data_IF_769190476375
#
_entry.id   IF_769190476375
#
_cell.length_a   1.000
_cell.length_b   1.000
_cell.length_c   1.000
_cell.angle_alpha   90.00
_cell.angle_beta   90.00
_cell.angle_gamma   90.00
#
_symmetry.space_group_name_H-M   'P 1'
#
loop_
_entity.id
_entity.type
_entity.pdbx_description
1 polymer ?
#
# COMPACT_ATOMS: atom_id res chain seq x y z
N UNK A 1 -2.73 -13.51 -15.14
CA UNK A 1 -1.85 -13.65 -14.08
C UNK A 1 -1.98 -12.56 -13.09
N UNK A 2 -2.56 -13.69 -11.91
CA UNK A 2 -2.88 -12.68 -10.34
C UNK A 2 -1.90 -11.61 -9.83
N UNK A 3 -1.67 -10.74 -9.85
CA UNK A 3 -0.13 -9.91 -9.01
C UNK A 3 -0.88 -9.99 -7.77
N UNK A 4 0.06 -10.73 -6.65
CA UNK A 4 -0.09 -10.71 -5.30
C UNK A 4 0.53 -9.48 -5.25
N UNK A 5 -0.72 -8.29 -4.68
CA UNK A 5 -0.40 -7.31 -4.12
C UNK A 5 0.11 -7.37 -2.88
N UNK A 6 0.00 -8.18 -1.77
CA UNK A 6 0.17 -8.17 -0.45
C UNK A 6 1.41 -9.36 0.19
N UNK A 7 2.48 -9.95 -0.93
CA UNK A 7 2.99 -10.90 -0.24
C UNK A 7 4.65 -10.11 -0.08
N UNK A 8 4.84 -8.68 -0.67
CA UNK A 8 5.70 -8.13 -0.33
C UNK A 8 5.35 -7.08 0.87
N UNK A 9 3.73 -6.81 0.68
CA UNK A 9 3.13 -5.51 1.22
C UNK A 9 3.08 -6.31 3.07
N UNK A 10 3.08 -7.24 3.16
CA UNK A 10 2.98 -7.67 5.04
C UNK A 10 4.59 -7.36 5.34
N UNK A 11 5.70 -7.26 4.93
CA UNK A 11 7.03 -7.02 5.00
C UNK A 11 7.10 -5.21 5.60
N UNK A 12 6.24 -4.53 4.77
CA UNK A 12 6.40 -3.05 5.13
C UNK A 12 5.03 -2.74 5.91
N UNK A 13 4.20 -3.19 6.10
CA UNK A 13 2.84 -3.54 6.98
C UNK A 13 3.06 -4.08 8.13
N UNK A 14 2.99 -4.60 8.57
CA UNK A 14 3.25 -5.55 9.81
C UNK A 14 4.72 -4.88 10.86
N UNK A 15 5.74 -4.48 10.26
CA UNK A 15 6.71 -3.38 11.09
C UNK A 15 6.26 -2.34 11.50
N UNK A 16 5.75 -1.46 9.85
CA UNK A 16 5.14 0.18 10.42
C UNK A 16 3.93 0.23 11.28
N UNK A 17 2.81 -0.70 11.25
CA UNK A 17 1.74 -0.74 11.98
C UNK A 17 2.39 -0.71 13.80
N UNK A 18 2.74 -2.07 13.76
CA UNK A 18 3.61 -1.96 14.94
C UNK A 18 4.25 -0.99 15.66
N UNK A 19 5.65 -0.55 14.97
CA UNK A 19 6.47 0.64 14.95
C UNK A 19 5.31 1.61 15.08
N UNK A 20 4.58 2.26 14.35
CA UNK A 20 3.70 3.22 14.84
C UNK A 20 2.46 3.28 15.96
N UNK A 21 1.85 1.94 16.35
CA UNK A 21 1.26 1.32 17.76
C UNK A 21 2.26 1.86 18.94
N UNK A 22 3.74 0.86 18.89
CA UNK A 22 4.83 1.64 20.26
C UNK A 22 4.81 3.37 20.04
N UNK A 23 5.10 3.96 18.86
CA UNK A 23 5.03 5.43 19.08
C UNK A 23 3.90 6.37 19.74
N UNK A 24 2.43 5.96 19.59
CA UNK A 24 1.51 6.36 20.43
C UNK A 24 1.50 6.16 21.80
N UNK A 25 1.74 4.53 22.21
CA UNK A 25 2.18 4.32 23.53
C UNK A 25 3.00 5.48 24.04
N UNK A 26 3.87 5.48 23.60
CA UNK A 26 5.16 6.46 24.11
C UNK A 26 4.91 7.68 23.95
N UNK A 27 4.06 8.25 23.25
CA UNK A 27 3.16 9.43 23.37
C UNK A 27 2.41 9.73 24.50
N UNK A 28 1.70 8.85 24.34
CA UNK A 28 0.73 8.83 25.41
C UNK A 28 1.02 8.72 26.76
N UNK A 29 2.67 7.76 27.22
CA UNK A 29 3.10 7.45 28.01
C UNK A 29 3.81 8.87 28.67
N UNK A 30 4.73 9.66 27.58
CA UNK A 30 5.33 10.81 27.30
C UNK A 30 3.95 11.67 28.04
N UNK A 31 3.11 12.29 27.59
CA UNK A 31 1.97 13.01 28.16
C UNK A 31 1.16 13.02 29.19
N UNK A 32 0.76 11.58 29.45
CA UNK A 32 0.74 11.40 31.25
C UNK A 32 2.17 11.51 32.32
N UNK A 33 2.74 11.08 31.90
CA UNK A 33 4.16 11.77 33.28
C UNK A 33 5.29 12.64 33.01
N UNK A 34 4.63 13.52 31.68
CA UNK A 34 5.42 14.84 31.79
C UNK A 34 7.12 14.22 31.48
N UNK A 35 7.47 13.21 31.19
CA UNK A 35 8.50 12.59 30.73
C UNK A 35 9.34 13.20 29.21
N UNK A 36 10.07 13.12 28.81
CA UNK A 36 10.55 13.46 27.58
C UNK A 36 10.31 12.05 26.66
N UNK A 37 9.85 12.60 25.35
CA UNK A 37 10.22 11.67 24.29
C UNK A 37 11.59 11.20 23.83
N UNK A 38 11.75 10.31 23.55
CA UNK A 38 12.83 9.78 22.71
C UNK A 38 13.52 10.86 21.90
N UNK A 39 14.62 11.46 21.99
CA UNK A 39 15.25 11.98 20.62
C UNK A 39 14.91 11.47 19.38
N UNK A 40 15.06 10.49 18.97
CA UNK A 40 14.88 10.22 17.80
C UNK A 40 12.77 9.71 17.44
N UNK A 41 12.18 10.60 18.09
CA UNK A 41 10.48 9.76 17.97
C UNK A 41 10.35 10.48 16.41
N UNK A 42 10.59 11.42 16.68
CA UNK A 42 9.68 11.86 15.26
C UNK A 42 10.30 11.24 14.03
N UNK A 43 11.73 10.50 13.89
CA UNK A 43 12.38 9.74 12.53
C UNK A 43 11.59 8.78 13.13
N UNK A 44 11.50 8.30 13.71
CA UNK A 44 10.90 6.69 14.00
C UNK A 44 9.59 6.75 13.48
N UNK A 45 8.85 8.05 13.46
CA UNK A 45 7.32 8.26 13.61
C UNK A 45 7.25 7.96 11.91
N UNK A 46 8.58 9.18 10.89
CA UNK A 46 8.20 9.41 9.86
C UNK A 46 8.51 8.04 8.79
N UNK A 47 9.52 7.18 9.53
CA UNK A 47 9.77 5.68 8.99
C UNK A 47 9.02 4.66 9.47
N UNK A 48 7.79 4.82 10.23
CA UNK A 48 6.39 3.91 10.35
C UNK A 48 5.38 4.31 9.09
N UNK A 49 5.56 5.61 9.16
CA UNK A 49 4.51 6.39 7.90
C UNK A 49 4.63 5.56 6.93
N UNK A 50 6.11 5.79 6.54
CA UNK A 50 6.87 5.89 5.34
C UNK A 50 6.34 4.30 4.75
N UNK A 51 6.63 3.17 5.86
CA UNK A 51 6.45 1.55 5.41
C UNK A 51 5.24 1.48 5.11
N UNK A 52 4.33 2.00 6.25
CA UNK A 52 2.71 2.34 5.40
C UNK A 52 2.20 2.58 4.11
N UNK A 53 3.04 3.88 4.25
CA UNK A 53 2.73 4.41 2.45
C UNK A 53 3.13 3.19 2.07
N UNK A 54 4.24 3.01 1.91
CA UNK A 54 4.75 2.00 0.48
C UNK A 54 3.93 0.69 0.60
N UNK A 55 3.41 0.17 1.59
CA UNK A 55 2.32 -1.07 1.35
C UNK A 55 0.92 -0.27 0.64
N UNK A 56 0.19 0.56 1.13
CA UNK A 56 -0.47 0.96 0.21
C UNK A 56 -0.27 1.21 -1.31
N UNK A 57 0.74 1.79 -1.68
CA UNK A 57 0.98 2.15 -3.01
C UNK A 57 1.36 0.50 -3.77
N UNK A 58 1.93 0.18 -2.74
CA UNK A 58 2.13 -1.55 -3.81
C UNK A 58 0.69 -1.97 -3.70
N UNK A 59 -0.13 -2.03 -2.70
CA UNK A 59 -1.12 -2.82 -2.72
C UNK A 59 -2.49 -2.27 -4.04
N UNK A 60 -2.05 -0.79 -3.62
CA UNK A 60 -3.22 0.07 -5.19
C UNK A 60 -2.38 -0.16 -6.24
N UNK A 61 -1.11 -0.22 -7.09
CA UNK A 61 -0.35 -0.56 -7.94
C UNK A 61 -0.87 -2.43 -8.71
N UNK A 62 -1.12 -3.19 -7.39
CA UNK A 62 -1.06 -4.36 -7.57
C UNK A 62 -3.13 -4.34 -7.83
N UNK A 63 -3.91 -3.56 -7.51
CA UNK A 63 -5.22 -3.42 -8.25
C UNK A 63 -5.46 -3.47 -9.39
N UNK A 64 -4.53 -1.98 -9.50
CA UNK A 64 -4.89 -1.53 -10.69
C UNK A 64 -4.42 -2.41 -12.35
N UNK A 65 -3.32 -3.33 -11.62
CA UNK A 65 -2.71 -4.48 -12.37
C UNK A 65 -3.80 -5.29 -12.69
N UNK A 66 -4.34 -5.64 -12.19
CA UNK A 66 -5.39 -6.80 -11.68
C UNK A 66 -6.38 -6.24 -12.32
N UNK A 67 -7.31 -5.22 -12.26
CA UNK A 67 -8.14 -4.66 -12.61
C UNK A 67 -7.89 -4.48 -14.86
N UNK A 68 -6.36 -4.13 -15.04
CA UNK A 68 -6.33 -4.13 -16.29
C UNK A 68 -6.07 -5.65 -16.77
N UNK A 69 -6.27 -6.52 -16.32
CA UNK A 69 -5.93 -8.10 -17.15
C UNK A 69 -7.06 -8.66 -16.25
N UNK A 70 -8.18 -7.89 -16.05
CA UNK A 70 -9.91 -8.45 -15.80
C UNK A 70 -9.90 -9.93 -14.73
N UNK A 71 -8.84 -9.25 -13.98
CA UNK A 71 -9.04 -9.86 -11.93
C UNK A 71 -8.99 -9.52 -11.25
N UNK A 72 -9.58 -8.21 -11.18
CA UNK A 72 -9.76 -6.81 -10.19
C UNK A 72 -11.20 -6.60 -9.63
N UNK A 73 -12.11 -6.37 -8.43
CA UNK A 73 -13.22 -6.15 -8.42
C UNK A 73 -13.25 -4.80 -8.66
N UNK A 74 -13.87 -4.72 -9.86
CA UNK A 74 -14.07 -3.73 -11.15
C UNK A 74 -15.95 -3.65 -10.36
N UNK A 75 -16.20 -2.51 -9.97
CA UNK A 75 -17.73 -2.64 -9.97
C UNK A 75 -17.92 -3.03 -11.03
N UNK A 76 -18.73 -4.08 -11.23
CA UNK A 76 -18.97 -4.60 -12.90
C UNK A 76 -20.01 -4.08 -13.51
N UNK A 77 -19.59 -3.09 -14.31
CA UNK A 77 -20.96 -2.53 -14.96
C UNK A 77 -21.80 -2.87 -15.30
N UNK A 78 -23.09 -3.78 -15.30
CA UNK A 78 -23.87 -4.60 -16.27
C UNK A 78 -24.27 -4.56 -17.49
N UNK A 79 -23.80 -3.22 -17.84
CA UNK A 79 -24.13 -2.20 -19.45
C UNK A 79 -23.03 -2.20 -20.15
N UNK A 80 -21.70 -2.94 -19.66
CA UNK A 80 -20.55 -2.68 -20.49
C UNK A 80 -19.80 -4.20 -21.03
N UNK A 81 -20.20 -3.89 -22.55
CA UNK A 81 -19.85 -5.46 -23.11
C UNK A 81 -18.68 -5.80 -23.39
N UNK A 82 -17.76 -4.81 -23.04
CA UNK A 82 -16.21 -4.88 -22.93
C UNK A 82 -15.60 -5.54 -22.00
N UNK A 83 -16.62 -5.89 -20.80
CA UNK A 83 -16.01 -6.61 -19.50
C UNK A 83 -16.51 -7.88 -19.65
N UNK A 84 -16.82 -8.78 -20.85
CA UNK A 84 -17.08 -9.81 -21.05
C UNK A 84 -15.97 -11.02 -21.76
N UNK A 85 -14.63 -10.76 -21.97
CA UNK A 85 -13.79 -11.16 -22.93
C UNK A 85 -12.55 -11.44 -22.21
N UNK A 86 -11.92 -12.83 -21.51
CA UNK A 86 -10.51 -12.64 -21.21
C UNK A 86 -9.25 -12.52 -22.75
N UNK A 87 -8.71 -11.20 -22.40
CA UNK A 87 -7.99 -11.23 -23.59
C UNK A 87 -6.61 -11.71 -22.85
N UNK A 88 -6.06 -12.59 -23.77
CA UNK A 88 -4.46 -13.38 -23.67
C UNK A 88 -3.31 -12.31 -22.85
N UNK A 89 -3.09 -12.67 -21.58
CA UNK A 89 -2.07 -11.45 -20.76
C UNK A 89 -0.67 -12.23 -21.55
N UNK A 90 -0.30 -11.02 -21.79
CA UNK A 90 1.25 -10.98 -22.68
C UNK A 90 2.05 -10.82 -21.17
N UNK A 91 3.21 -11.51 -20.80
CA UNK A 91 3.98 -11.42 -19.89
C UNK A 91 5.25 -10.34 -19.47
N UNK A 92 5.23 -9.61 -18.48
CA UNK A 92 5.87 -9.07 -18.39
C UNK A 92 6.89 -7.65 -18.25
N UNK A 93 5.87 -6.99 -18.14
CA UNK A 93 5.96 -5.35 -17.66
C UNK A 93 5.31 -5.06 -16.60
N UNK A 94 5.18 -4.00 -15.76
CA UNK A 94 4.93 -3.56 -14.53
C UNK A 94 4.54 -1.75 -15.40
N UNK A 95 3.38 -1.39 -15.83
CA UNK A 95 3.30 0.01 -16.19
C UNK A 95 4.11 0.70 -15.55
N UNK A 96 4.80 1.94 -16.04
CA UNK A 96 5.66 2.71 -15.02
C UNK A 96 4.56 4.08 -14.18
N UNK A 97 5.03 4.32 -13.02
CA UNK A 97 3.99 5.22 -12.27
C UNK A 97 4.20 6.88 -12.77
N UNK A 98 5.21 6.99 -13.26
CA UNK A 98 5.66 8.51 -13.67
C UNK A 98 4.39 9.52 -14.32
N UNK A 99 3.56 10.37 -14.29
CA UNK A 99 3.40 10.96 -15.09
C UNK A 99 3.54 10.98 -16.50
N UNK A 100 2.59 10.48 -17.42
CA UNK A 100 2.88 11.20 -18.64
C UNK A 100 3.02 12.53 -19.12
N UNK A 101 4.36 13.26 -19.03
CA UNK A 101 3.73 14.18 -19.69
C UNK A 101 3.59 14.68 -21.01
N UNK A 102 2.10 15.18 -21.51
CA UNK A 102 2.10 15.25 -22.73
C UNK A 102 2.59 17.06 -22.60
#
# INVERSE_FOLDING_TARGET
>A
MIIPGTTGGLSTLVPGVQGFYLLLILFAHSYFTGRPLPGAFGELLARCIAMMGVHQIRGSLADRANAQNGLGPVPVDPSDPAQGTPAAATPGRLPDPRPTAE
#
